data_IF_381673981850
#
_entry.id   IF_381673981850
#
_cell.length_a   1.000
_cell.length_b   1.000
_cell.length_c   1.000
_cell.angle_alpha   90.00
_cell.angle_beta   90.00
_cell.angle_gamma   90.00
#
_symmetry.space_group_name_H-M   'P 1'
#
loop_
_entity.id
_entity.type
_entity.pdbx_description
1 polymer ?
#
# COMPACT_ATOMS: atom_id res chain seq x y z
N UNK A 1 3.50 9.62 35.98
CA UNK A 1 2.38 10.67 35.08
C UNK A 1 2.39 11.89 33.98
N UNK A 2 4.00 12.39 34.57
CA UNK A 2 4.00 13.02 32.89
C UNK A 2 4.25 12.54 31.78
N UNK A 3 5.22 11.43 31.75
CA UNK A 3 5.49 10.74 30.58
C UNK A 3 4.08 10.20 30.23
N UNK A 4 3.16 9.78 30.74
CA UNK A 4 2.32 8.63 29.70
C UNK A 4 1.38 9.53 29.23
N UNK A 5 1.13 11.47 29.78
CA UNK A 5 0.96 12.39 28.77
C UNK A 5 1.23 12.76 27.72
N UNK A 6 2.73 12.67 28.15
CA UNK A 6 3.61 13.15 26.46
C UNK A 6 3.36 12.02 25.50
N UNK A 7 2.86 10.67 25.93
CA UNK A 7 3.22 9.72 24.98
C UNK A 7 1.48 9.58 24.02
N UNK A 8 0.63 10.21 24.98
CA UNK A 8 -0.30 10.04 24.82
C UNK A 8 -0.56 11.46 23.42
N UNK A 9 0.00 12.53 24.10
CA UNK A 9 -0.23 13.65 23.17
C UNK A 9 0.93 13.41 22.10
N UNK A 10 1.62 12.68 22.02
CA UNK A 10 2.58 12.23 20.58
C UNK A 10 2.05 10.56 19.87
N UNK A 11 1.17 10.08 20.40
CA UNK A 11 0.56 8.97 19.31
C UNK A 11 -0.70 9.64 18.76
N UNK A 12 -1.30 10.82 19.30
CA UNK A 12 -2.70 11.67 18.36
C UNK A 12 -1.72 12.52 17.34
N UNK A 13 -0.58 12.32 17.57
CA UNK A 13 0.10 13.25 16.57
C UNK A 13 0.50 12.72 15.38
N UNK A 14 0.52 11.20 14.92
CA UNK A 14 1.08 10.29 13.66
C UNK A 14 -0.13 10.08 13.00
N UNK A 15 -1.01 9.74 13.49
CA UNK A 15 -2.37 8.69 12.69
C UNK A 15 -3.67 10.16 13.33
N UNK A 16 -4.29 9.92 12.53
CA UNK A 16 -5.88 10.77 12.50
C UNK A 16 -6.69 9.64 12.79
N UNK A 17 -7.35 9.24 13.72
CA UNK A 17 -7.76 8.19 13.62
C UNK A 17 -9.36 8.48 12.89
N UNK A 18 -10.19 7.75 12.11
CA UNK A 18 -11.80 7.74 12.13
C UNK A 18 -12.82 6.96 13.07
N UNK A 19 -13.21 7.52 12.98
CA UNK A 19 -14.93 6.98 14.14
C UNK A 19 -16.00 6.55 13.16
N UNK A 20 -17.14 5.73 13.45
CA UNK A 20 -18.23 5.45 12.79
C UNK A 20 -18.98 6.95 12.38
N UNK A 21 -18.36 8.08 13.48
CA UNK A 21 -19.37 9.52 13.41
C UNK A 21 -18.86 10.31 12.17
N UNK A 22 -17.76 9.98 11.90
CA UNK A 22 -16.60 11.20 11.03
C UNK A 22 -17.26 10.17 9.53
N UNK A 23 -17.82 9.23 8.97
CA UNK A 23 -18.18 8.11 8.06
C UNK A 23 -19.45 8.50 7.59
N UNK A 24 -20.19 9.31 8.66
CA UNK A 24 -21.64 9.70 7.63
C UNK A 24 -22.05 9.83 6.94
N UNK A 25 -21.50 11.12 6.78
CA UNK A 25 -21.23 11.76 5.63
C UNK A 25 -21.00 11.17 4.04
N UNK A 26 -20.05 9.81 3.95
CA UNK A 26 -19.95 8.50 2.67
C UNK A 26 -20.53 7.80 3.19
N UNK A 27 -21.48 7.56 3.45
CA UNK A 27 -22.11 6.24 3.66
C UNK A 27 -23.67 6.78 2.99
N UNK A 28 -24.35 5.52 2.14
CA UNK A 28 -25.92 5.66 1.60
C UNK A 28 -25.99 4.93 2.44
N UNK A 29 -27.84 5.25 3.10
CA UNK A 29 -28.74 4.45 3.56
C UNK A 29 -29.49 4.19 2.60
N UNK A 30 -29.82 2.65 2.85
CA UNK A 30 -31.20 2.01 2.35
C UNK A 30 -31.66 0.98 3.34
N UNK A 31 -33.17 1.11 3.20
CA UNK A 31 -34.21 0.04 3.80
C UNK A 31 -33.71 -1.59 3.57
N UNK A 32 -32.93 -1.69 4.98
CA UNK A 32 -32.95 -3.68 4.38
C UNK A 32 -31.69 -3.66 4.04
N UNK A 33 -30.65 -2.68 3.88
CA UNK A 33 -29.11 -3.02 3.38
C UNK A 33 -28.64 -2.98 4.50
N UNK A 34 -27.38 -3.68 4.38
CA UNK A 34 -26.37 -3.37 5.46
C UNK A 34 -25.09 -3.65 4.72
N UNK A 35 -24.13 -2.20 4.85
CA UNK A 35 -23.11 -1.54 4.42
C UNK A 35 -22.09 -1.90 5.11
N UNK A 36 -20.79 -2.18 4.37
CA UNK A 36 -19.82 -2.66 4.96
C UNK A 36 -18.81 -1.62 6.35
N UNK A 37 -18.69 0.00 5.90
CA UNK A 37 -18.79 1.10 7.02
C UNK A 37 -19.68 1.15 8.09
N UNK A 38 -20.94 0.05 7.86
CA UNK A 38 -21.55 -0.42 9.14
C UNK A 38 -21.06 -1.55 10.12
N UNK A 39 -20.25 -2.62 9.64
CA UNK A 39 -19.68 -3.63 10.27
C UNK A 39 -18.50 -3.68 10.65
N UNK A 40 -17.51 -2.41 10.26
CA UNK A 40 -16.30 -2.50 10.56
C UNK A 40 -15.76 -2.12 12.12
N UNK A 41 -14.98 -2.29 12.50
CA UNK A 41 -14.28 -1.92 13.88
C UNK A 41 -13.54 -0.59 14.35
N UNK A 42 -13.46 -0.04 14.72
CA UNK A 42 -12.49 1.17 15.34
C UNK A 42 -11.91 1.37 16.66
N UNK A 43 -11.19 2.28 16.71
CA UNK A 43 -10.13 1.81 17.76
C UNK A 43 -10.80 2.92 18.89
N UNK A 44 -10.95 2.64 19.74
CA UNK A 44 -11.51 3.45 20.98
C UNK A 44 -10.59 4.65 21.16
N UNK A 45 -11.67 5.80 20.79
CA UNK A 45 -10.98 7.48 20.86
C UNK A 45 -10.15 7.63 22.20
N UNK A 46 -10.26 7.26 23.33
CA UNK A 46 -9.56 7.19 24.80
C UNK A 46 -8.30 6.11 24.91
N UNK A 47 -7.92 5.39 24.16
CA UNK A 47 -6.59 4.57 24.22
C UNK A 47 -5.62 4.89 23.41
N UNK A 48 -4.88 4.89 23.88
CA UNK A 48 -3.11 5.04 22.68
C UNK A 48 -3.44 3.68 21.98
N UNK A 49 -2.65 4.23 21.04
CA UNK A 49 -2.74 3.24 19.99
C UNK A 49 -2.57 1.45 19.88
N UNK A 50 -1.43 1.46 20.61
CA UNK A 50 -0.82 0.36 20.83
C UNK A 50 -2.04 -0.64 21.49
N UNK A 51 -2.40 -0.27 22.51
CA UNK A 51 -3.60 -0.65 23.23
C UNK A 51 -4.77 -1.19 22.54
N UNK A 52 -5.40 0.01 21.62
CA UNK A 52 -6.32 -0.12 21.29
C UNK A 52 -5.81 -1.62 20.01
N UNK A 53 -5.13 -1.60 19.37
CA UNK A 53 -4.55 -2.64 18.48
C UNK A 53 -4.91 -3.97 19.18
N UNK A 54 -4.26 -3.99 20.56
CA UNK A 54 -4.09 -5.18 21.11
C UNK A 54 -5.51 -5.79 21.23
N UNK A 55 -6.71 -4.56 21.90
CA UNK A 55 -7.70 -5.33 22.30
C UNK A 55 -8.48 -5.37 20.85
N UNK A 56 -8.39 -4.65 19.63
CA UNK A 56 -9.00 -4.71 18.24
C UNK A 56 -8.74 -6.48 18.10
N UNK A 57 -7.24 -6.88 18.34
CA UNK A 57 -6.84 -8.22 18.18
C UNK A 57 -7.88 -9.27 18.97
N UNK A 58 -7.87 -9.11 20.21
CA UNK A 58 -8.47 -9.99 21.22
C UNK A 58 -9.66 -9.78 20.83
N UNK A 59 -10.40 -9.13 19.86
CA UNK A 59 -11.93 -8.67 19.58
C UNK A 59 -12.30 -9.65 18.12
N UNK A 60 -10.89 -10.56 17.82
CA UNK A 60 -11.00 -11.13 16.49
C UNK A 60 -10.99 -10.03 15.08
N UNK A 61 -10.45 -9.47 15.78
CA UNK A 61 -9.82 -8.84 14.00
C UNK A 61 -8.36 -9.35 13.59
N UNK A 62 -8.32 -9.02 12.35
CA UNK A 62 -6.94 -9.94 11.45
C UNK A 62 -6.75 -8.28 10.51
N UNK A 63 -7.23 -7.68 10.09
CA UNK A 63 -7.26 -6.35 9.17
C UNK A 63 -7.24 -5.17 9.87
N UNK A 64 -6.14 -4.50 9.49
CA UNK A 64 -6.35 -2.87 9.73
C UNK A 64 -6.12 -2.04 8.50
N UNK A 65 -6.92 -1.24 8.48
CA UNK A 65 -7.33 -0.40 7.21
C UNK A 65 -6.60 1.09 7.78
N UNK A 66 -5.05 1.21 6.55
CA UNK A 66 -4.40 2.39 7.05
C UNK A 66 -3.98 3.35 5.92
N UNK A 67 -4.49 4.47 6.01
CA UNK A 67 -4.27 5.53 4.87
C UNK A 67 -3.03 5.84 4.89
N UNK A 68 -2.48 6.32 3.97
CA UNK A 68 -1.21 7.06 3.89
C UNK A 68 -1.58 8.58 3.01
N UNK A 69 -2.07 9.40 2.59
CA UNK A 69 -2.31 10.69 1.84
C UNK A 69 -1.21 11.57 1.82
N UNK A 70 -0.36 11.32 1.08
CA UNK A 70 0.65 11.90 -0.23
C UNK A 70 1.25 11.12 -0.99
N UNK A 71 1.50 12.24 -1.36
CA UNK A 71 1.57 12.36 -3.36
C UNK A 71 3.49 12.90 -3.25
N UNK A 72 3.88 13.44 -2.37
CA UNK A 72 5.44 14.03 -2.12
C UNK A 72 6.65 12.31 -2.71
N UNK A 73 6.28 11.46 -2.49
CA UNK A 73 6.97 10.40 -3.39
C UNK A 73 7.32 10.11 -4.50
N UNK A 74 5.76 10.56 -5.43
CA UNK A 74 6.39 10.48 -6.80
C UNK A 74 6.62 11.52 -7.62
N UNK A 75 6.34 12.97 -6.60
CA UNK A 75 6.82 14.13 -7.37
C UNK A 75 8.50 14.26 -6.99
N UNK A 76 9.03 13.30 -5.93
CA UNK A 76 10.54 13.30 -6.11
C UNK A 76 10.82 12.28 -6.95
N UNK A 77 10.27 11.69 -6.94
CA UNK A 77 10.62 10.94 -8.74
C UNK A 77 10.17 11.57 -10.15
N UNK A 78 10.12 12.96 -10.28
CA UNK A 78 9.58 13.56 -11.33
C UNK A 78 8.15 13.13 -11.86
N UNK A 79 7.54 12.44 -11.32
CA UNK A 79 6.32 11.84 -11.30
C UNK A 79 5.18 12.76 -10.86
N UNK A 80 3.96 12.92 -11.70
CA UNK A 80 2.43 13.93 -11.41
C UNK A 80 2.02 13.18 -9.62
N UNK A 81 1.61 14.56 -8.90
CA UNK A 81 1.02 14.51 -7.97
C UNK A 81 -0.38 13.32 -8.09
N UNK A 82 -1.12 13.65 -6.56
CA UNK A 82 -2.67 13.05 -6.81
C UNK A 82 -2.57 11.77 -6.28
N UNK A 83 -1.40 11.33 -5.70
CA UNK A 83 -1.84 10.12 -5.14
C UNK A 83 -2.62 9.88 -3.83
N UNK A 84 -1.79 11.19 -2.65
CA UNK A 84 -2.98 11.54 -1.47
C UNK A 84 -4.35 11.73 -1.86
N UNK A 85 -5.25 11.50 -2.87
CA UNK A 85 -6.81 11.08 -2.84
C UNK A 85 -6.64 10.17 -2.95
N UNK A 86 -5.98 8.99 -2.89
CA UNK A 86 -6.21 7.55 -3.21
C UNK A 86 -7.20 7.04 -2.09
N UNK A 87 -6.61 7.14 -0.44
CA UNK A 87 -7.33 7.03 0.71
C UNK A 87 -9.13 7.19 0.76
N UNK A 88 -9.21 8.56 0.30
CA UNK A 88 -10.53 8.79 0.51
C UNK A 88 -11.38 8.66 -0.84
N UNK A 89 -10.97 8.75 -2.13
CA UNK A 89 -11.72 7.66 -2.93
C UNK A 89 -11.97 6.29 -2.73
N UNK A 90 -11.07 5.76 -1.49
CA UNK A 90 -11.58 4.44 -1.62
C UNK A 90 -12.36 4.54 -0.56
N UNK A 91 -12.47 5.01 0.34
CA UNK A 91 -13.47 5.44 1.51
C UNK A 91 -14.40 5.61 0.79
N UNK A 92 -14.68 6.47 -0.16
CA UNK A 92 -15.77 6.67 -0.97
C UNK A 92 -17.21 5.53 -1.43
N UNK A 93 -16.25 4.52 -1.94
CA UNK A 93 -16.73 2.99 -2.36
C UNK A 93 -16.48 1.90 -1.37
N UNK A 94 -15.01 1.89 -0.40
CA UNK A 94 -15.35 0.51 -0.10
C UNK A 94 -16.66 0.78 1.34
N UNK A 95 -16.75 2.10 1.91
CA UNK A 95 -17.85 1.72 2.65
C UNK A 95 -19.30 1.54 2.89
N UNK A 96 -19.77 1.64 1.18
CA UNK A 96 -20.79 1.31 0.65
C UNK A 96 -21.01 -0.01 0.04
N UNK A 97 -19.98 -0.54 0.41
CA UNK A 97 -20.02 -2.37 0.06
C UNK A 97 -20.90 -2.66 0.75
N UNK A 98 -22.02 -3.99 -0.06
CA UNK A 98 -22.61 -4.58 0.98
C UNK A 98 -22.09 -5.75 1.90
N UNK A 99 -22.72 -5.34 3.22
CA UNK A 99 -21.85 -6.55 4.33
C UNK A 99 -22.57 -7.86 4.10
N UNK A 100 -22.17 -8.83 3.51
CA UNK A 100 -23.47 -9.75 3.27
C UNK A 100 -22.28 -10.85 3.76
N UNK A 101 -22.50 -12.55 3.65
CA UNK A 101 -21.65 -13.89 3.88
C UNK A 101 -20.39 -13.76 3.16
N UNK A 102 -20.21 -13.03 2.73
CA UNK A 102 -19.10 -12.95 1.49
C UNK A 102 -17.91 -12.47 2.28
N UNK A 103 -18.64 -11.14 3.05
CA UNK A 103 -17.24 -10.38 4.10
C UNK A 103 -17.27 -10.52 5.03
N UNK A 104 -16.50 -10.71 5.89
CA UNK A 104 -16.86 -10.40 7.78
C UNK A 104 -16.12 -9.05 7.87
N UNK A 105 -16.71 -8.24 7.98
CA UNK A 105 -16.54 -6.87 7.84
C UNK A 105 -16.19 -6.56 9.85
N UNK A 106 -16.22 -7.47 10.76
CA UNK A 106 -15.82 -7.63 11.60
C UNK A 106 -14.60 -7.64 12.18
N UNK A 107 -13.85 -8.44 11.33
CA UNK A 107 -12.53 -8.81 11.43
C UNK A 107 -11.51 -7.66 10.84
N UNK A 108 -12.22 -6.73 9.88
CA UNK A 108 -12.09 -5.43 9.55
C UNK A 108 -11.75 -4.47 10.54
N UNK A 109 -10.50 -3.91 10.91
CA UNK A 109 -10.64 -2.34 11.88
C UNK A 109 -10.36 -0.94 10.73
N UNK A 110 -10.62 0.11 10.53
CA UNK A 110 -10.57 1.07 9.79
C UNK A 110 -9.88 1.91 11.08
N UNK A 111 -8.68 1.91 10.85
CA UNK A 111 -7.52 2.77 11.52
C UNK A 111 -8.11 3.92 11.57
N UNK A 112 -7.53 4.97 10.05
CA UNK A 112 -7.51 5.75 9.65
C UNK A 112 -6.47 6.69 8.65
N UNK A 113 -6.05 7.53 9.11
CA UNK A 113 -4.45 7.83 8.14
C UNK A 113 -3.39 8.28 9.11
N UNK A 114 -2.34 8.08 8.25
CA UNK A 114 -0.81 8.71 8.87
C UNK A 114 -1.32 10.12 8.83
N UNK A 115 -0.64 10.98 9.61
CA UNK A 115 -0.85 12.51 9.74
C UNK A 115 0.28 13.06 8.80
N UNK A 116 0.05 13.37 7.57
CA UNK A 116 0.64 13.87 6.69
C UNK A 116 0.32 15.47 6.14
N UNK A 117 -0.17 15.53 6.62
CA UNK A 117 -1.37 17.04 6.28
C UNK A 117 -0.24 18.32 5.95
N UNK A 118 0.54 18.27 7.49
CA UNK A 118 1.73 19.50 7.45
C UNK A 118 2.89 18.85 6.20
N UNK A 119 3.40 18.09 6.52
CA UNK A 119 4.55 17.68 5.20
C UNK A 119 3.63 17.81 3.87
N UNK A 120 2.39 17.27 3.73
CA UNK A 120 1.86 17.68 2.45
C UNK A 120 1.91 19.33 1.80
N UNK A 121 1.96 19.94 3.11
CA UNK A 121 1.28 21.56 3.29
C UNK A 121 2.76 22.11 2.34
N UNK A 122 3.85 21.77 2.98
CA UNK A 122 5.04 22.18 2.98
C UNK A 122 6.16 21.94 1.63
N UNK A 123 5.47 20.63 0.88
CA UNK A 123 5.79 20.12 -0.27
C UNK A 123 4.95 20.45 -1.25
N UNK A 124 3.90 21.35 -0.79
CA UNK A 124 2.84 21.78 -1.82
C UNK A 124 3.46 22.69 -3.45
N UNK A 125 3.97 23.51 -3.07
CA UNK A 125 5.24 24.36 -3.97
C UNK A 125 5.92 24.22 -4.57
N UNK A 126 6.73 22.82 -3.96
CA UNK A 126 8.13 22.45 -4.60
C UNK A 126 8.03 21.84 -5.70
N UNK A 127 9.42 22.38 -6.56
CA UNK A 127 9.04 21.69 -8.03
C UNK A 127 10.31 20.71 -8.37
N UNK A 128 10.36 19.49 -8.79
CA UNK A 128 11.42 18.63 -9.22
C UNK A 128 12.21 19.02 -9.92
N UNK A 129 11.82 20.44 -10.57
CA UNK A 129 13.10 20.95 -12.06
C UNK A 129 14.13 21.78 -10.76
N UNK A 130 13.90 21.89 -9.49
CA UNK A 130 14.54 22.52 -9.01
C UNK A 130 15.54 21.84 -8.06
N UNK A 131 16.63 21.71 -8.37
CA UNK A 131 17.88 20.52 -7.35
C UNK A 131 17.73 21.03 -6.38
N UNK A 132 17.68 21.84 -5.84
CA UNK A 132 17.56 22.50 -3.68
C UNK A 132 16.47 22.11 -3.51
N UNK A 133 14.78 22.68 -4.26
CA UNK A 133 13.70 21.89 -4.04
C UNK A 133 13.40 20.17 -3.92
N UNK A 134 14.07 19.75 -5.30
CA UNK A 134 14.11 18.28 -5.66
C UNK A 134 14.92 17.63 -4.24
N UNK A 135 15.92 18.39 -3.57
CA UNK A 135 16.40 18.07 -2.35
C UNK A 135 15.33 18.17 -1.25
N UNK A 136 14.57 19.00 -1.55
CA UNK A 136 13.69 19.12 -0.05
C UNK A 136 13.07 18.18 -0.08
N UNK A 137 12.04 17.83 -1.63
CA UNK A 137 11.05 16.75 -1.55
C UNK A 137 11.80 15.74 -0.91
N UNK A 138 12.92 15.25 -1.39
CA UNK A 138 13.62 13.82 -1.11
C UNK A 138 13.88 13.99 0.45
N UNK A 139 13.82 14.95 1.29
CA UNK A 139 14.03 14.62 2.59
C UNK A 139 12.60 14.83 3.19
N UNK A 140 11.79 15.49 2.60
CA UNK A 140 10.03 14.93 3.02
C UNK A 140 9.82 13.84 3.03
N UNK A 141 9.86 12.89 1.65
CA UNK A 141 9.96 11.86 2.17
C UNK A 141 10.47 10.81 3.05
N UNK A 142 11.64 11.18 3.80
CA UNK A 142 12.39 10.51 4.51
C UNK A 142 11.67 10.70 6.16
N UNK A 143 10.78 11.88 6.12
CA UNK A 143 9.89 12.72 7.04
C UNK A 143 8.53 11.65 6.98
N UNK A 144 8.22 11.22 5.80
CA UNK A 144 7.23 10.24 5.45
C UNK A 144 7.35 8.94 6.29
N UNK A 145 8.32 8.57 5.70
CA UNK A 145 9.09 7.24 5.94
C UNK A 145 8.93 6.86 7.10
N UNK A 146 9.30 7.85 8.60
CA UNK A 146 9.62 7.86 9.71
C UNK A 146 8.17 7.73 10.31
N UNK A 147 7.14 8.50 9.85
CA UNK A 147 5.97 8.25 10.57
C UNK A 147 5.09 7.17 9.77
N UNK A 148 4.71 6.58 8.80
CA UNK A 148 4.61 5.38 8.18
C UNK A 148 5.49 4.33 9.35
N UNK A 149 6.49 4.38 9.37
CA UNK A 149 6.84 3.66 9.93
C UNK A 149 6.62 3.44 11.50
N UNK A 150 6.41 4.36 11.87
CA UNK A 150 6.56 4.71 13.24
C UNK A 150 4.95 3.54 13.41
N UNK A 151 3.85 4.37 12.65
CA UNK A 151 2.14 3.93 12.80
C UNK A 151 2.22 2.21 12.97
N UNK A 152 2.85 2.23 11.53
CA UNK A 152 2.49 0.74 11.34
C UNK A 152 3.32 -0.41 11.81
N UNK A 153 4.83 0.13 12.94
CA UNK A 153 4.78 -0.97 13.60
C UNK A 153 4.09 -1.81 14.87
N UNK A 154 3.34 -0.38 15.14
CA UNK A 154 2.06 -0.51 16.46
C UNK A 154 1.49 -1.52 15.71
N UNK A 155 0.86 -1.59 14.89
CA UNK A 155 -0.04 -2.65 13.55
C UNK A 155 0.64 -4.07 13.44
N UNK A 156 2.23 -4.57 13.54
CA UNK A 156 2.94 -5.71 13.22
C UNK A 156 2.83 -5.89 14.90
N UNK A 157 3.10 -5.06 15.69
CA UNK A 157 3.40 -5.44 16.99
C UNK A 157 2.42 -6.32 18.02
N UNK A 158 0.90 -5.58 17.51
CA UNK A 158 -0.11 -6.25 18.15
C UNK A 158 -0.89 -7.65 16.97
N UNK A 159 0.20 -8.05 16.06
CA UNK A 159 -0.17 -9.13 15.15
C UNK A 159 -0.94 -8.95 14.16
N UNK A 160 -1.21 -7.96 13.70
CA UNK A 160 -3.05 -7.74 13.00
C UNK A 160 -1.93 -7.29 11.30
N UNK A 161 -2.83 -7.45 9.98
CA UNK A 161 -2.41 -7.53 9.09
C UNK A 161 -2.71 -5.81 9.11
N UNK A 162 -1.89 -5.21 8.46
CA UNK A 162 -2.44 -3.56 7.72
C UNK A 162 -2.62 -4.39 6.60
N UNK A 163 -3.38 -3.19 5.79
CA UNK A 163 -4.11 -3.08 4.56
C UNK A 163 -4.08 -1.53 4.32
N UNK A 164 -2.92 -1.16 3.60
CA UNK A 164 -2.12 0.15 3.03
C UNK A 164 -2.55 0.52 1.71
N UNK A 165 -3.02 2.01 1.74
CA UNK A 165 -3.47 2.54 1.07
C UNK A 165 -3.21 4.00 0.80
N UNK A 166 -2.59 3.66 -0.81
CA UNK A 166 -2.11 4.86 -0.78
C UNK A 166 -0.51 5.40 0.01
N UNK A 167 0.30 6.06 -0.29
CA UNK A 167 0.62 7.50 -1.18
C UNK A 167 0.99 6.92 -2.45
N UNK A 168 2.83 7.31 -2.26
CA UNK A 168 3.49 6.70 -3.62
C UNK A 168 3.83 5.34 -2.84
N UNK A 169 4.81 4.93 -4.05
CA UNK A 169 5.39 3.25 -3.82
C UNK A 169 7.03 3.29 -3.36
N UNK A 170 6.76 4.77 -2.74
CA UNK A 170 8.02 5.22 -1.55
C UNK A 170 7.84 4.51 -0.21
N UNK A 171 6.34 4.27 -0.23
CA UNK A 171 5.70 3.80 1.10
C UNK A 171 6.30 1.99 1.42
N UNK A 172 6.50 1.41 0.23
CA UNK A 172 6.89 0.24 0.45
C UNK A 172 8.31 -0.04 1.55
N UNK A 173 9.27 1.11 1.29
CA UNK A 173 10.12 1.35 2.25
C UNK A 173 10.13 1.16 3.82
N UNK A 174 8.95 2.25 4.45
CA UNK A 174 8.99 2.40 5.65
C UNK A 174 7.83 0.89 6.11
N UNK A 175 6.96 0.89 5.65
CA UNK A 175 6.52 -0.15 5.54
C UNK A 175 6.88 -1.84 5.62
N UNK A 176 8.10 -2.14 4.75
CA UNK A 176 9.12 -3.19 5.25
C UNK A 176 10.14 -2.99 6.31
N UNK A 177 10.33 -1.97 6.39
CA UNK A 177 11.39 -1.23 7.78
C UNK A 177 10.69 -2.19 9.48
N UNK A 178 9.10 -1.55 9.14
CA UNK A 178 8.15 -1.00 10.46
C UNK A 178 7.72 -2.73 10.69
N UNK A 179 7.78 -3.80 9.15
CA UNK A 179 7.80 -5.09 9.81
C UNK A 179 9.29 -5.78 9.81
N UNK A 180 10.29 -5.63 9.11
CA UNK A 180 11.10 -6.44 9.70
C UNK A 180 11.58 -5.45 11.43
N UNK A 181 11.44 -4.77 11.90
CA UNK A 181 11.85 -3.94 13.59
C UNK A 181 11.02 -5.05 14.13
N UNK A 182 9.78 -5.31 13.88
CA UNK A 182 8.94 -6.25 14.34
C UNK A 182 8.94 -7.33 14.40
N UNK A 183 9.38 -7.64 13.38
CA UNK A 183 9.53 -9.20 13.43
C UNK A 183 11.03 -9.76 13.66
N UNK A 184 11.95 -9.00 13.64
CA UNK A 184 13.30 -9.24 13.65
C UNK A 184 14.02 -9.42 12.66
N UNK A 185 13.29 -9.13 11.75
CA UNK A 185 13.94 -10.38 10.18
C UNK A 185 13.08 -9.57 9.35
N UNK A 186 14.47 -9.86 8.14
CA UNK A 186 13.66 -8.94 6.76
C UNK A 186 12.82 -9.90 6.17
N UNK A 187 11.58 -9.30 5.58
CA UNK A 187 10.42 -9.27 4.51
C UNK A 187 11.11 -10.08 3.35
N UNK A 188 10.29 -11.21 2.82
CA UNK A 188 10.43 -11.37 1.35
C UNK A 188 9.10 -10.51 0.74
N UNK A 189 9.18 -10.44 -0.34
CA UNK A 189 8.24 -9.27 -1.21
C UNK A 189 8.03 -9.89 -2.49
N UNK A 190 6.49 -9.71 -3.06
CA UNK A 190 6.03 -9.77 -4.55
C UNK A 190 5.29 -8.99 -4.72
N UNK A 191 6.00 -8.06 -5.73
CA UNK A 191 5.13 -6.66 -6.28
C UNK A 191 4.42 -6.84 -7.72
N UNK A 192 3.45 -6.32 -7.51
CA UNK A 192 3.00 -6.49 -8.78
C UNK A 192 3.15 -4.79 -9.44
N UNK A 193 3.79 -5.12 -10.97
CA UNK A 193 4.70 -3.29 -10.84
C UNK A 193 5.34 -3.67 -12.60
N UNK A 194 4.03 -2.18 -13.27
CA UNK A 194 5.97 -2.35 -14.79
C UNK A 194 7.25 -1.76 -14.17
N UNK A 195 7.11 -1.08 -12.99
CA UNK A 195 8.43 -0.72 -12.84
C UNK A 195 9.31 -1.80 -11.17
N UNK A 196 10.41 -1.73 -11.80
CA UNK A 196 11.05 -2.36 -11.26
C UNK A 196 11.29 -1.70 -9.20
N UNK A 197 11.20 -0.15 -9.41
CA UNK A 197 11.49 0.04 -8.33
C UNK A 197 12.76 -0.03 -7.31
N UNK A 198 13.82 -0.27 -7.75
CA UNK A 198 14.79 -0.59 -7.63
C UNK A 198 15.97 0.15 -7.82
N UNK A 199 15.84 1.59 -8.13
CA UNK A 199 16.66 2.76 -9.02
C UNK A 199 17.76 3.16 -7.37
N UNK A 200 18.78 4.03 -7.69
CA UNK A 200 19.69 4.55 -7.25
C UNK A 200 19.40 5.19 -5.87
N UNK A 201 20.46 4.80 -4.69
CA UNK A 201 20.35 5.60 -3.47
C UNK A 201 20.77 7.05 -3.68
N UNK A 202 19.58 7.92 -4.05
CA UNK A 202 20.25 9.68 -4.94
C UNK A 202 19.24 10.01 -3.94
N UNK A 203 18.61 9.46 -2.99
CA UNK A 203 17.85 10.07 -1.82
C UNK A 203 16.13 9.71 -1.99
N UNK A 204 15.40 10.03 -0.96
CA UNK A 204 14.01 8.87 -0.82
C UNK A 204 13.11 9.70 -2.26
N UNK A 205 12.40 8.27 -2.54
CA UNK A 205 11.42 8.96 -3.46
C UNK A 205 10.25 7.69 -4.02
N UNK A 206 9.45 7.60 -4.87
CA UNK A 206 8.92 6.41 -5.21
C UNK A 206 9.45 5.64 -5.84
N UNK A 207 10.26 5.41 -6.59
CA UNK A 207 10.75 4.20 -7.41
C UNK A 207 12.59 4.01 -6.78
N UNK A 208 12.66 3.79 -5.43
CA UNK A 208 13.29 3.46 -4.92
C UNK A 208 13.17 2.84 -3.36
N UNK A 209 11.88 2.63 -3.56
CA UNK A 209 11.70 2.04 -1.97
C UNK A 209 12.15 0.41 -1.67
N UNK A 210 12.40 -0.22 -2.81
CA UNK A 210 12.78 -1.44 -2.35
C UNK A 210 14.38 -1.69 -2.43
N UNK A 211 15.52 -1.11 -3.21
CA UNK A 211 16.67 -0.74 -3.39
C UNK A 211 17.14 -0.26 -2.10
N UNK A 212 16.33 0.89 -1.25
CA UNK A 212 16.57 1.23 0.16
C UNK A 212 16.40 0.36 1.17
N UNK A 213 15.16 -0.44 0.97
CA UNK A 213 14.88 -1.61 1.99
C UNK A 213 15.96 -2.86 2.02
N UNK A 214 16.48 -3.20 0.80
CA UNK A 214 16.91 -4.02 0.70
C UNK A 214 18.86 -3.50 0.92
N UNK A 215 18.91 -2.34 0.88
CA UNK A 215 20.90 -2.08 1.40
C UNK A 215 20.20 -2.33 2.84
N UNK A 216 19.30 -1.98 3.29
CA UNK A 216 18.87 -1.84 4.84
C UNK A 216 18.77 -2.82 5.52
N UNK A 217 18.37 -3.59 4.38
CA UNK A 217 18.30 -5.62 5.38
C UNK A 217 16.86 -5.87 5.30
N UNK A 218 15.80 -4.60 5.32
CA UNK A 218 14.80 -5.11 5.80
C UNK A 218 13.88 -5.85 4.62
N UNK A 219 14.21 -5.58 3.22
CA UNK A 219 14.16 -6.65 2.22
C UNK A 219 15.07 -7.67 1.86
N UNK A 220 14.62 -9.18 1.67
CA UNK A 220 14.88 -10.64 1.63
C UNK A 220 15.10 -10.96 0.69
N UNK A 221 13.95 -11.27 0.07
CA UNK A 221 13.85 -11.89 -1.48
C UNK A 221 13.09 -10.99 -1.96
N UNK A 222 13.05 -10.11 -3.08
CA UNK A 222 12.23 -9.69 -4.18
C UNK A 222 11.78 -9.76 -5.73
N UNK A 223 10.50 -10.56 -5.97
CA UNK A 223 10.19 -10.81 -6.61
C UNK A 223 9.21 -9.59 -7.85
N UNK A 224 9.24 -9.65 -8.74
CA UNK A 224 8.46 -8.36 -9.86
C UNK A 224 7.27 -9.11 -10.64
N UNK A 225 6.03 -9.16 -10.88
CA UNK A 225 5.43 -9.66 -11.67
C UNK A 225 4.47 -8.88 -12.93
N UNK A 226 4.90 -8.86 -13.74
CA UNK A 226 4.16 -7.22 -14.92
C UNK A 226 5.06 -6.82 -15.05
N UNK A 227 6.41 -6.57 -14.55
CA UNK A 227 7.80 -5.48 -15.13
C UNK A 227 7.58 -5.29 -16.83
N UNK A 228 7.71 -3.89 -17.26
CA UNK A 228 7.39 -3.76 -18.39
C UNK A 228 9.04 -3.42 -18.92
N UNK A 229 9.53 -4.35 -19.43
CA UNK A 229 11.21 -4.14 -19.83
C UNK A 229 11.38 -2.91 -20.54
N UNK A 230 10.55 -1.76 -21.11
CA UNK A 230 11.07 -0.79 -21.53
C UNK A 230 10.63 0.57 -20.52
N UNK A 231 10.27 -0.12 -19.30
CA UNK A 231 9.88 1.40 -18.62
C UNK A 231 11.03 1.39 -17.53
N UNK A 232 12.11 0.93 -17.71
CA UNK A 232 12.98 0.40 -16.06
C UNK A 232 14.52 1.01 -16.95
N UNK A 233 14.92 1.59 -16.48
CA UNK A 233 16.65 1.79 -16.74
C UNK A 233 17.15 0.85 -16.74
N UNK A 234 18.43 0.55 -17.35
CA UNK A 234 19.24 -0.36 -17.07
C UNK A 234 19.59 -0.57 -15.78
N UNK A 235 20.58 0.74 -15.44
CA UNK A 235 21.08 0.47 -13.73
C UNK A 235 19.98 -0.02 -12.88
N UNK A 236 19.08 0.45 -12.99
CA UNK A 236 17.69 -0.18 -11.79
C UNK A 236 17.91 -2.15 -12.06
N UNK A 237 17.54 -2.16 -13.46
CA UNK A 237 17.99 -3.43 -13.47
C UNK A 237 19.13 -4.15 -13.48
N UNK A 238 19.86 -3.85 -13.54
CA UNK A 238 21.38 -3.94 -12.83
C UNK A 238 21.41 -4.31 -11.95
N UNK A 239 20.99 -3.31 -10.87
CA UNK A 239 21.12 -3.52 -8.89
C UNK A 239 19.97 -4.29 -8.78
N UNK A 240 18.69 -4.82 -9.24
CA UNK A 240 18.29 -5.62 -9.08
C UNK A 240 18.83 -7.20 -9.35
N UNK A 241 19.40 -7.21 -10.57
CA UNK A 241 20.01 -8.90 -10.43
C UNK A 241 21.76 -8.84 -9.53
N UNK A 242 22.10 -7.59 -9.32
CA UNK A 242 23.05 -7.67 -8.09
C UNK A 242 22.22 -8.07 -6.92
N UNK A 243 21.18 -7.44 -6.47
CA UNK A 243 20.34 -8.16 -5.70
C UNK A 243 20.01 -9.02 -5.77
N UNK A 244 20.13 -10.30 -6.69
CA UNK A 244 18.92 -10.99 -6.82
C UNK A 244 18.00 -11.07 -6.98
N UNK A 245 17.16 -9.78 -7.42
CA UNK A 245 15.79 -9.90 -7.21
C UNK A 245 15.77 -10.64 -8.48
N UNK A 246 14.30 -11.45 -8.40
CA UNK A 246 13.71 -11.76 -9.62
C UNK A 246 12.75 -10.89 -10.28
N UNK A 247 12.10 -11.22 -11.85
CA UNK A 247 10.44 -10.91 -12.16
C UNK A 247 10.18 -11.46 -13.60
N UNK A 248 8.96 -11.40 -13.75
CA UNK A 248 8.47 -12.27 -14.72
C UNK A 248 7.49 -10.51 -15.31
N UNK A 249 8.04 -10.59 -17.05
CA UNK A 249 7.71 -9.57 -17.70
C UNK A 249 6.11 -9.38 -18.11
N UNK A 250 5.71 -7.90 -18.84
CA UNK A 250 4.76 -7.70 -18.94
C UNK A 250 4.76 -8.15 -20.46
N UNK A 251 5.71 -8.53 -21.14
CA UNK A 251 5.59 -8.98 -22.69
C UNK A 251 6.14 -10.42 -22.44
N UNK A 252 6.63 -11.16 -21.27
CA UNK A 252 6.68 -12.63 -21.43
C UNK A 252 5.41 -12.70 -21.64
N UNK A 253 4.54 -12.23 -20.61
CA UNK A 253 3.09 -12.79 -20.19
C UNK A 253 1.98 -12.59 -21.21
N UNK A 254 1.75 -11.10 -21.74
CA UNK A 254 1.27 -10.60 -22.84
C UNK A 254 1.29 -10.74 -24.25
N UNK A 255 2.82 -10.55 -24.22
CA UNK A 255 3.16 -10.03 -25.87
C UNK A 255 3.79 -11.47 -26.33
N UNK A 256 4.77 -12.21 -26.11
CA UNK A 256 5.55 -13.14 -26.34
C UNK A 256 4.64 -14.82 -25.91
N UNK A 257 3.97 -14.43 -25.27
CA UNK A 257 3.15 -15.13 -24.86
C UNK A 257 4.00 -16.74 -23.71
N UNK A 258 5.10 -16.63 -23.61
CA UNK A 258 5.94 -17.29 -22.97
C UNK A 258 5.42 -18.15 -21.24
N UNK A 259 4.52 -17.24 -20.94
CA UNK A 259 4.16 -17.50 -18.96
C UNK A 259 2.44 -17.45 -19.84
N UNK A 260 1.78 -17.72 -18.58
CA UNK A 260 0.23 -17.04 -18.63
C UNK A 260 0.55 -16.29 -16.95
N UNK A 261 -0.26 -15.38 -17.07
CA UNK A 261 -0.18 -14.48 -15.56
C UNK A 261 -0.41 -15.67 -14.81
N UNK A 262 -0.96 -16.26 -14.88
CA UNK A 262 -1.32 -17.14 -13.07
C UNK A 262 -0.17 -18.20 -13.19
N UNK A 263 1.03 -18.66 -13.91
CA UNK A 263 2.17 -19.16 -13.69
C UNK A 263 3.03 -18.13 -13.30
N UNK A 264 2.86 -17.24 -14.00
CA UNK A 264 3.58 -15.89 -13.73
C UNK A 264 3.84 -15.57 -11.85
N UNK A 265 2.63 -15.58 -11.30
CA UNK A 265 1.82 -15.39 -9.98
C UNK A 265 2.64 -16.76 -9.18
N UNK A 266 2.61 -18.19 -9.73
CA UNK A 266 2.95 -19.52 -8.89
C UNK A 266 4.76 -18.83 -9.38
N UNK A 267 5.53 -18.80 -10.35
CA UNK A 267 6.53 -18.73 -9.87
C UNK A 267 6.85 -17.88 -8.83
N UNK A 268 6.37 -16.64 -9.36
CA UNK A 268 6.59 -15.55 -7.80
C UNK A 268 6.80 -15.77 -6.57
N UNK A 269 5.94 -16.82 -6.13
CA UNK A 269 5.20 -17.43 -5.08
C UNK A 269 6.30 -18.19 -4.52
N UNK A 270 6.82 -19.59 -5.76
CA UNK A 270 7.86 -20.34 -5.81
C UNK A 270 9.55 -19.38 -5.30
N UNK A 271 9.68 -18.44 -5.73
CA UNK A 271 10.49 -17.49 -5.66
C UNK A 271 11.11 -17.06 -4.68
N UNK A 272 10.38 -16.82 -3.96
CA UNK A 272 10.08 -16.69 -2.27
C UNK A 272 9.84 -17.98 -1.35
N UNK A 273 10.01 -18.73 -1.80
CA UNK A 273 9.97 -20.46 -1.02
C UNK A 273 8.61 -20.81 -0.41
N UNK A 274 7.39 -20.45 -1.68
CA UNK A 274 6.36 -20.98 -1.42
C UNK A 274 5.91 -20.51 0.21
N UNK A 275 4.57 -21.45 0.51
CA UNK A 275 3.85 -21.44 1.94
C UNK A 275 4.64 -22.16 3.06
N UNK A 276 6.03 -22.93 2.67
CA UNK A 276 6.73 -23.77 3.47
C UNK A 276 7.70 -22.50 4.21
N UNK A 277 8.00 -21.79 4.05
CA UNK A 277 9.33 -20.85 4.25
C UNK A 277 8.21 -19.80 5.50
N UNK A 278 9.98 -19.27 6.51
CA UNK A 278 8.49 -19.04 7.77
C UNK A 278 9.15 -17.52 7.79
N UNK A 279 9.92 -17.09 6.75
CA UNK A 279 9.98 -15.47 6.38
C UNK A 279 8.54 -14.85 6.25
N UNK A 280 8.62 -13.34 6.90
CA UNK A 280 7.14 -12.61 6.68
C UNK A 280 7.36 -12.36 4.93
N UNK A 281 6.10 -12.03 4.47
CA UNK A 281 6.05 -11.68 2.54
C UNK A 281 4.55 -10.31 2.59
N UNK A 282 5.92 -9.37 1.93
CA UNK A 282 5.19 -8.30 1.74
C UNK A 282 4.27 -8.69 0.42
N UNK A 283 3.09 -8.50 -0.34
CA UNK A 283 2.25 -8.26 -0.82
C UNK A 283 1.63 -6.78 -1.28
N UNK A 284 2.83 -6.22 -2.76
CA UNK A 284 2.69 -5.17 -2.97
C UNK A 284 1.44 -5.07 -4.25
N UNK A 285 0.90 -3.76 -4.89
CA UNK A 285 0.54 -3.55 -5.55
C UNK A 285 0.42 -2.11 -6.29
N UNK A 286 1.29 -1.74 -7.05
CA UNK A 286 1.53 -0.82 -7.52
C UNK A 286 0.12 -0.64 -8.82
N UNK A 287 -0.71 0.35 -8.20
CA UNK A 287 -1.86 -0.20 -9.30
C UNK A 287 -1.60 0.84 -11.15
N UNK A 288 -0.67 1.36 -10.79
CA UNK A 288 -0.06 1.98 -12.30
C UNK A 288 0.38 0.47 -13.30
N UNK A 289 -0.34 -0.65 -12.90
CA UNK A 289 0.22 -2.09 -13.45
C UNK A 289 -1.52 -1.72 -14.38
N UNK A 290 -2.45 -1.48 -13.77
CA UNK A 290 -3.75 -1.46 -14.10
C UNK A 290 -4.41 -0.93 -14.97
N UNK A 291 -4.63 -1.58 -16.18
CA UNK A 291 -5.06 -0.69 -17.82
C UNK A 291 -6.44 0.37 -17.11
N UNK A 292 -6.14 1.67 -17.41
CA UNK A 292 -7.18 2.58 -17.01
C UNK A 292 -7.48 3.02 -15.87
N UNK A 293 -6.95 2.74 -14.61
CA UNK A 293 -6.53 2.91 -13.41
C UNK A 293 -5.84 4.50 -13.82
N UNK A 294 -6.24 5.30 -12.57
CA UNK A 294 -5.88 7.16 -12.21
C UNK A 294 -4.97 7.15 -11.88
N UNK A 295 -3.82 7.24 -12.33
CA UNK A 295 -2.08 7.23 -11.89
C UNK A 295 -1.57 8.47 -12.49
N UNK A 296 0.16 8.64 -12.00
CA UNK A 296 0.62 9.09 -12.72
C UNK A 296 1.22 8.65 -14.03
N UNK A 297 1.07 7.92 -13.96
CA UNK A 297 1.77 7.40 -15.65
C UNK A 297 0.20 6.11 -16.06
N UNK A 298 -0.44 6.95 -16.77
CA UNK A 298 -1.72 6.13 -17.36
C UNK A 298 -0.91 5.16 -18.24
N UNK A 299 -1.93 3.97 -18.29
CA UNK A 299 -1.47 3.11 -19.24
C UNK A 299 -2.71 2.33 -20.06
N UNK A 300 -2.77 2.27 -20.69
CA UNK A 300 -3.79 1.40 -21.99
C UNK A 300 -3.08 -0.22 -22.32
N UNK A 301 -1.72 -0.37 -21.89
CA UNK A 301 -0.94 -1.42 -22.04
C UNK A 301 -0.46 -1.97 -20.54
N UNK A 302 -1.85 -2.54 -19.95
CA UNK A 302 -1.63 -2.93 -18.55
C UNK A 302 -2.83 -4.37 -18.13
N UNK A 303 -2.48 -4.80 -16.85
CA UNK A 303 -3.42 -5.96 -16.60
C UNK A 303 -4.75 -5.57 -16.42
N UNK A 304 -5.94 -6.42 -16.51
CA UNK A 304 -7.02 -6.22 -16.18
C UNK A 304 -7.04 -6.01 -14.69
N UNK A 305 -8.10 -5.25 -13.80
CA UNK A 305 -8.71 -5.04 -12.47
C UNK A 305 -9.08 -6.79 -12.54
N UNK A 306 -9.69 -7.63 -13.21
CA UNK A 306 -9.68 -8.98 -12.54
C UNK A 306 -8.52 -9.77 -12.68
N UNK A 307 -7.60 -9.33 -13.28
CA UNK A 307 -6.52 -10.60 -13.05
C UNK A 307 -5.41 -9.39 -11.75
N UNK A 308 -5.76 -8.54 -11.55
CA UNK A 308 -4.72 -7.93 -10.62
C UNK A 308 -5.62 -8.27 -9.11
N UNK A 309 -7.12 -8.29 -9.26
CA UNK A 309 -7.76 -9.28 -7.91
C UNK A 309 -7.08 -10.61 -7.98
N UNK A 310 -7.37 -11.33 -9.33
CA UNK A 310 -6.69 -12.75 -8.78
C UNK A 310 -5.01 -12.81 -8.39
N UNK A 311 -4.51 -11.99 -8.80
CA UNK A 311 -3.09 -11.79 -8.16
C UNK A 311 -3.17 -11.53 -6.29
N UNK A 312 -3.93 -10.91 -6.16
CA UNK A 312 -4.28 -10.49 -4.40
C UNK A 312 -4.69 -11.32 -4.25
N UNK A 313 -5.83 -12.01 -4.63
CA UNK A 313 -6.61 -13.20 -3.94
C UNK A 313 -5.16 -14.58 -3.87
N UNK A 314 -4.87 -14.86 -4.82
CA UNK A 314 -3.94 -15.98 -5.35
C UNK A 314 -2.87 -16.00 -3.92
N UNK A 315 -2.06 -14.95 -4.09
CA UNK A 315 -1.00 -14.65 -3.07
C UNK A 315 -1.36 -14.73 -1.69
N UNK A 316 -2.38 -14.12 -1.65
CA UNK A 316 -2.86 -14.20 0.11
C UNK A 316 -3.86 -15.14 0.08
N UNK A 317 -4.19 -16.13 -0.59
CA UNK A 317 -4.53 -17.48 -0.36
C UNK A 317 -3.54 -18.56 -0.18
N UNK A 318 -2.66 -18.55 -1.30
CA UNK A 318 -1.39 -19.74 -1.43
C UNK A 318 -0.14 -19.33 -0.50
N UNK A 319 -0.17 -18.13 0.88
CA UNK A 319 0.58 -17.31 1.33
C UNK A 319 0.20 -16.80 2.42
N UNK A 320 -0.98 -17.52 3.06
CA UNK A 320 -1.62 -16.72 4.04
C UNK A 320 -1.65 -17.12 5.28
N UNK A 321 -0.07 -17.58 5.65
CA UNK A 321 0.10 -17.46 7.16
C UNK A 321 1.44 -16.95 6.96
N UNK A 322 2.13 -15.85 5.84
CA UNK A 322 3.41 -15.60 5.51
C UNK A 322 3.00 -14.56 4.96
N UNK A 323 2.00 -13.98 4.84
CA UNK A 323 1.63 -12.74 4.37
C UNK A 323 1.34 -11.30 5.02
N UNK A 324 2.21 -10.86 5.05
CA UNK A 324 2.14 -9.45 6.35
C UNK A 324 1.39 -8.48 6.18
N UNK A 325 1.44 -7.50 5.00
CA UNK A 325 0.97 -6.69 4.37
C UNK A 325 0.35 -6.75 3.44
N UNK A 326 -0.78 -5.89 2.82
CA UNK A 326 -1.14 -5.50 1.73
C UNK A 326 -0.92 -3.73 1.09
N UNK A 327 -0.16 -3.87 0.35
CA UNK A 327 -0.02 -2.06 0.01
C UNK A 327 -0.72 -1.88 -1.43
N UNK A 328 -1.23 -0.86 -1.95
CA UNK A 328 -2.00 -0.54 -2.42
C UNK A 328 -1.46 1.04 -3.16
N UNK A 329 -0.53 1.11 -4.02
CA UNK A 329 0.51 1.98 -3.93
C UNK A 329 -0.10 3.24 -5.58
N UNK A 330 0.44 4.34 -5.29
CA UNK A 330 0.22 5.20 -6.86
C UNK A 330 -1.21 5.65 -7.37
N UNK A 331 -2.56 5.28 -6.87
CA UNK A 331 -3.80 5.53 -7.22
C UNK A 331 -3.83 7.33 -6.89
N UNK A 332 -3.62 7.52 -8.27
CA UNK A 332 -3.55 8.87 -8.43
C UNK A 332 -5.29 9.80 -9.25
N UNK A 333 -6.66 9.40 -8.00
CA UNK A 333 -7.56 10.49 -8.60
C UNK A 333 -7.46 11.58 -9.79
N UNK A 334 -6.20 12.44 -9.08
CA UNK A 334 -5.99 13.90 -10.01
C UNK A 334 -5.72 13.38 -11.25
N UNK A 335 -5.72 12.24 -11.80
CA UNK A 335 -4.75 12.47 -12.90
C UNK A 335 -5.53 11.67 -13.62
N UNK A 336 -6.77 11.06 -13.56
CA UNK A 336 -8.15 11.04 -14.72
C UNK A 336 -8.75 12.27 -15.70
N UNK A 337 -8.07 11.37 -16.80
CA UNK A 337 -8.76 12.47 -17.94
C UNK A 337 -9.85 12.82 -17.85
N UNK A 338 -10.98 12.51 -17.20
CA UNK A 338 -12.39 13.05 -17.08
C UNK A 338 -12.64 14.06 -15.99
N UNK A 339 -11.48 14.25 -15.36
CA UNK A 339 -11.29 15.02 -14.28
C UNK A 339 -11.76 14.26 -12.73
N UNK A 340 -11.37 14.87 -11.46
CA UNK A 340 -11.01 14.39 -10.07
C UNK A 340 -11.95 13.60 -9.66
N UNK A 341 -13.40 13.55 -10.02
CA UNK A 341 -14.36 13.48 -10.05
C UNK A 341 -15.15 12.10 -10.46
N UNK A 342 -14.21 12.41 -11.74
CA UNK A 342 -14.52 10.25 -12.28
C UNK A 342 -13.32 9.69 -11.73
N UNK A 343 -12.06 10.23 -11.61
CA UNK A 343 -10.99 9.58 -10.79
C UNK A 343 -10.88 9.02 -10.02
N UNK A 344 -11.59 9.98 -9.05
CA UNK A 344 -12.06 9.27 -7.16
C UNK A 344 -13.38 8.04 -7.59
N UNK A 345 -14.27 8.11 -8.10
CA UNK A 345 -15.27 7.70 -9.02
C UNK A 345 -14.20 5.73 -9.30
N UNK A 346 -13.58 6.20 -9.88
CA UNK A 346 -12.53 4.54 -10.71
C UNK A 346 -12.04 4.10 -9.61
N UNK A 347 -11.01 5.20 -8.94
CA UNK A 347 -9.49 4.58 -8.29
C UNK A 347 -10.40 3.65 -6.65
N UNK A 348 -11.48 3.97 -6.40
CA UNK A 348 -11.71 3.86 -4.95
C UNK A 348 -12.56 2.77 -5.85
N UNK A 349 -13.06 2.35 -6.52
CA UNK A 349 -13.63 0.73 -7.23
C UNK A 349 -13.00 -0.17 -7.12
N UNK A 350 -11.79 -0.05 -8.32
CA UNK A 350 -10.34 -0.74 -8.21
C UNK A 350 -10.08 -0.81 -6.88
N UNK A 351 -9.36 0.45 -5.89
CA UNK A 351 -8.97 0.25 -4.50
C UNK A 351 -9.98 -1.16 -3.94
N UNK A 352 -11.06 -0.75 -3.76
CA UNK A 352 -12.37 -1.35 -3.16
C UNK A 352 -11.98 -2.95 -3.84
N UNK A 353 -11.94 -3.58 -4.80
CA UNK A 353 -12.16 -5.13 -5.25
C UNK A 353 -11.05 -5.13 -4.80
N UNK A 354 -9.67 -4.99 -4.97
CA UNK A 354 -8.50 -5.78 -4.40
C UNK A 354 -8.61 -5.73 -3.25
N UNK A 355 -8.33 -4.58 -2.44
CA UNK A 355 -9.15 -4.98 -0.64
C UNK A 355 -10.00 -6.21 -0.42
N UNK A 356 -10.81 -5.59 -1.26
CA UNK A 356 -12.36 -7.66 -1.21
C UNK A 356 -11.06 -9.16 -1.64
N UNK A 357 -10.49 -8.64 -2.68
CA UNK A 357 -10.14 -9.97 -3.02
C UNK A 357 -8.71 -10.03 -2.17
N UNK A 358 -8.27 -9.56 -1.12
CA UNK A 358 -7.34 -9.85 -0.41
C UNK A 358 -8.10 -10.34 0.86
N UNK A 359 -9.37 -9.76 1.61
CA UNK A 359 -9.72 -10.02 2.68
C UNK A 359 -10.70 -11.15 2.66
N UNK A 360 -11.37 -12.20 1.43
CA UNK A 360 -11.84 -12.76 0.87
C UNK A 360 -11.14 -14.32 1.02
N UNK A 361 -9.99 -14.41 1.44
CA UNK A 361 -9.08 -15.76 1.52
C UNK A 361 -9.42 -16.50 2.10
N UNK A 362 -10.96 -17.05 3.00
CA UNK A 362 -11.34 -17.65 3.73
C UNK A 362 -10.82 -19.25 3.49
#
# INVERSE_FOLDING_TARGET
MKSSNLHRAMSNFLVSTLQASDLQRLQSQRAGETRLGQALRFIHPDLPLPQGLHEAKAQGVKYVIVGVPEDVGPRANFGNGGAALGFQAFLGRFLNVQANAFVKGSEILLLGEVNLADIQAKSASLSASDEAQLAELRAHVQTIDGRVSSVLKHVFDADLVPIVIGGGHNNAYPILQALSQSRGSGADCINLDPHCDFRLLEGRHSGNGFSYAHAAKYLSSYYVVGLHELKNAQTALDQMTQAGAGFTSYQEIFIRRETTFSQAVDKAIAYVGGGGSSKPVGLEVDTDSISGMPVSALTNCGLSVADAEHYVYKVATQLKQRVAYLHLAEAAPGQHPAGVAAGKSEAGQILTALVLAFVQTN
#
